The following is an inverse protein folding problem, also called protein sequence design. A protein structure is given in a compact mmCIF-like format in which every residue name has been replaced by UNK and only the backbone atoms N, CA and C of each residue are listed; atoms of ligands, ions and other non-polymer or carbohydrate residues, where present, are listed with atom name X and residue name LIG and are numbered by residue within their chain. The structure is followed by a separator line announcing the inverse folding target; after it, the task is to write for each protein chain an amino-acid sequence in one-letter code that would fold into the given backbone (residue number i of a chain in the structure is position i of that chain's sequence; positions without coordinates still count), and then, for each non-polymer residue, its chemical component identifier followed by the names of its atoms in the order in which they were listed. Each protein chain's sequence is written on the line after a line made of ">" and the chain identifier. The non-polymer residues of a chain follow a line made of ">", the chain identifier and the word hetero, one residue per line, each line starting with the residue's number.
data_IF_934988423393
#
_entry.id   IF_934988423393
#
_cell.length_a   1.000
_cell.length_b   1.000
_cell.length_c   1.000
_cell.angle_alpha   90.00
_cell.angle_beta   90.00
_cell.angle_gamma   90.00
#
_symmetry.space_group_name_H-M   'P 1'
#
loop_
_entity.id
_entity.type
_entity.pdbx_description
1 polymer ?
#
# COMPACT_ATOMS: atom_id res chain seq x y z
N UNK A 1 -21.82 -10.70 2.49
CA UNK A 1 -20.52 -10.38 3.21
C UNK A 1 -19.68 -11.55 2.74
N UNK A 2 -18.65 -11.14 1.53
CA UNK A 2 -17.71 -12.04 1.07
C UNK A 2 -16.93 -11.67 0.44
N UNK A 3 -16.20 -10.97 0.97
CA UNK A 3 -14.76 -10.17 0.76
C UNK A 3 -13.58 -10.03 1.84
N UNK A 4 -13.77 -9.91 3.24
CA UNK A 4 -13.04 -11.02 4.07
C UNK A 4 -12.87 -12.20 4.13
N UNK A 5 -13.49 -12.75 3.84
CA UNK A 5 -13.76 -14.56 3.68
C UNK A 5 -12.51 -14.96 3.30
N UNK A 6 -11.79 -14.63 1.78
CA UNK A 6 -10.67 -15.68 1.53
C UNK A 6 -9.31 -14.48 1.80
N UNK A 7 -9.59 -13.15 2.04
CA UNK A 7 -8.49 -12.01 2.29
C UNK A 7 -7.45 -12.49 1.36
N UNK A 8 -7.62 -12.41 -0.50
CA UNK A 8 -6.58 -12.16 -1.56
C UNK A 8 -6.27 -10.91 -1.61
N UNK A 9 -6.74 -9.85 -1.19
CA UNK A 9 -5.82 -8.80 -1.30
C UNK A 9 -4.94 -8.79 -0.48
N UNK A 10 -5.11 -8.95 0.84
CA UNK A 10 -4.00 -9.30 2.10
C UNK A 10 -3.10 -10.06 1.77
N UNK A 11 -3.13 -11.15 1.08
CA UNK A 11 -2.29 -12.36 0.67
C UNK A 11 -1.98 -11.69 -0.47
N UNK A 12 -1.91 -10.83 -1.32
CA UNK A 12 -1.45 -10.04 -2.86
C UNK A 12 -0.10 -8.94 -2.67
N UNK A 13 -0.24 -8.15 -1.16
CA UNK A 13 0.72 -7.76 -1.24
C UNK A 13 1.83 -8.16 -0.79
N UNK A 14 2.74 -7.85 -1.57
CA UNK A 14 4.17 -8.20 -2.10
C UNK A 14 5.91 -7.16 -1.60
N UNK A 15 6.25 -7.26 -1.16
CA UNK A 15 7.54 -6.76 -0.60
C UNK A 15 8.48 -6.59 -1.82
N UNK A 16 8.75 -5.63 -2.16
CA UNK A 16 10.23 -6.27 -3.58
C UNK A 16 11.27 -4.92 -3.15
N UNK A 17 12.28 -5.84 -3.20
CA UNK A 17 13.64 -4.79 -2.47
C UNK A 17 15.16 -4.81 -3.20
N UNK A 18 15.83 -4.09 -3.41
CA UNK A 18 17.10 -4.44 -4.18
C UNK A 18 18.44 -3.30 -3.20
N UNK A 19 19.33 -3.25 -3.14
CA UNK A 19 20.39 -2.60 -2.71
C UNK A 19 19.75 -1.05 -2.90
N UNK A 20 18.81 -0.60 -3.55
CA UNK A 20 18.86 1.31 -3.88
C UNK A 20 17.25 1.65 -3.32
N UNK A 21 16.23 0.38 -3.36
CA UNK A 21 15.23 0.81 -3.17
C UNK A 21 13.85 -0.36 -2.46
N UNK A 22 12.89 -0.01 -2.21
CA UNK A 22 12.20 -1.02 -1.70
C UNK A 22 10.52 -0.29 -1.70
N UNK A 23 10.01 -1.25 -2.37
CA UNK A 23 8.23 -1.37 -3.44
C UNK A 23 7.37 -2.12 -2.41
N UNK A 24 6.28 -1.88 -2.34
CA UNK A 24 5.37 -2.32 -1.83
C UNK A 24 3.94 -2.56 -2.66
N UNK A 25 3.51 -3.38 -2.64
CA UNK A 25 2.32 -3.64 -3.43
C UNK A 25 1.57 -4.76 -4.51
N UNK A 26 0.11 -4.47 -5.25
CA UNK A 26 -0.30 -6.04 -5.88
C UNK A 26 -0.74 -5.71 -7.02
N UNK A 27 -0.48 -6.87 -7.72
CA UNK A 27 -1.03 -7.35 -8.88
C UNK A 27 -2.26 -7.56 -9.10
N UNK A 28 -3.21 -7.03 -7.95
CA UNK A 28 -4.96 -7.20 -8.67
C UNK A 28 -5.56 -6.11 -8.51
N UNK A 29 -5.63 -6.41 -10.05
CA UNK A 29 -6.87 -5.15 -10.60
C UNK A 29 -7.69 -4.27 -9.80
N UNK A 30 -7.96 -4.78 -8.93
CA UNK A 30 -9.45 -4.24 -7.88
C UNK A 30 -8.60 -3.39 -6.78
N UNK A 31 -7.41 -3.70 -6.83
CA UNK A 31 -6.76 -3.26 -6.10
C UNK A 31 -7.30 -1.42 -5.56
N UNK A 32 -7.13 -1.16 -7.13
CA UNK A 32 -6.87 0.30 -6.74
C UNK A 32 -8.11 0.69 -6.30
N UNK A 33 -8.95 0.35 -7.17
CA UNK A 33 -10.60 0.94 -6.23
C UNK A 33 -11.21 0.53 -5.15
N UNK A 34 -10.27 -0.18 -4.39
CA UNK A 34 -10.51 -0.28 -2.93
C UNK A 34 -9.21 0.58 -2.13
N UNK A 35 -8.68 0.66 -2.60
CA UNK A 35 -7.54 1.82 -2.09
C UNK A 35 -8.38 3.50 -2.07
N UNK A 36 -8.87 3.85 -3.72
CA UNK A 36 -9.37 5.45 -4.26
C UNK A 36 -10.80 5.30 -4.30
N UNK A 37 -11.67 3.67 -3.84
CA UNK A 37 -13.04 4.38 -4.24
C UNK A 37 -12.78 4.58 -5.79
N UNK A 38 -14.73 4.73 -5.93
CA UNK A 38 -14.75 5.34 -7.27
C UNK A 38 -15.96 4.62 -7.83
N UNK A 39 -16.46 4.38 -9.53
CA UNK A 39 -17.32 4.08 -9.86
C UNK A 39 -17.07 2.71 -9.98
N UNK A 40 -17.90 1.60 -9.69
CA UNK A 40 -17.73 0.25 -10.49
C UNK A 40 -19.41 -0.33 -10.56
N UNK A 41 -19.37 -1.82 -11.09
CA UNK A 41 -20.35 -2.47 -11.94
C UNK A 41 -21.27 -2.27 -13.00
N UNK A 42 -21.51 -2.72 -13.51
CA UNK A 42 -22.23 -2.88 -15.20
C UNK A 42 -22.80 -1.03 -15.53
N UNK A 43 -22.02 -0.94 -16.26
CA UNK A 43 -21.89 0.84 -17.08
C UNK A 43 -21.58 1.74 -15.94
N UNK A 44 -20.61 1.39 -14.58
CA UNK A 44 -20.41 2.37 -13.42
C UNK A 44 -21.23 2.78 -12.78
N UNK A 45 -22.22 2.01 -12.54
CA UNK A 45 -23.81 2.76 -12.10
C UNK A 45 -23.59 2.36 -10.20
N UNK A 46 -22.35 1.93 -9.84
CA UNK A 46 -22.16 2.14 -8.55
C UNK A 46 -21.29 2.94 -7.43
N UNK A 47 -20.97 3.44 -7.26
CA UNK A 47 -20.44 4.31 -6.20
C UNK A 47 -19.35 3.34 -4.75
N UNK A 48 -18.34 3.19 -5.05
CA UNK A 48 -18.07 2.53 -3.86
C UNK A 48 -16.87 3.47 -3.13
N UNK A 49 -17.57 3.63 -1.70
CA UNK A 49 -16.10 4.23 -1.01
C UNK A 49 -15.17 3.74 -0.99
N UNK A 50 -13.92 4.52 -0.95
CA UNK A 50 -12.22 3.94 -0.37
C UNK A 50 -12.59 3.44 0.83
N UNK A 51 -11.56 2.51 0.54
CA UNK A 51 -11.29 1.16 1.49
C UNK A 51 -9.82 1.68 1.66
N UNK A 52 -9.01 2.44 2.24
CA UNK A 52 -7.26 2.65 2.09
C UNK A 52 -7.08 1.46 3.01
N UNK A 53 -5.59 0.94 2.33
CA UNK A 53 -4.63 -0.17 3.07
C UNK A 53 -3.47 0.27 2.85
N UNK A 54 -2.87 0.71 2.06
CA UNK A 54 -2.34 1.38 1.92
C UNK A 54 -1.98 2.75 2.53
N UNK A 55 -0.39 3.20 3.10
CA UNK A 55 -0.36 4.57 3.61
C UNK A 55 -0.24 5.53 2.23
N UNK A 56 -0.43 5.78 1.09
CA UNK A 56 -0.20 6.15 -0.10
C UNK A 56 -1.53 6.99 -0.66
N UNK A 57 -1.26 7.91 -1.20
CA UNK A 57 -2.14 9.22 -1.49
C UNK A 57 -2.73 8.50 -2.84
N UNK A 58 -3.59 9.22 -3.69
CA UNK A 58 -4.13 9.57 -4.87
C UNK A 58 -2.50 9.78 -5.86
N UNK A 59 -2.31 9.92 -5.78
CA UNK A 59 -0.44 10.90 -6.11
C UNK A 59 0.54 9.93 -6.05
N UNK A 60 0.30 8.56 -5.67
CA UNK A 60 1.23 7.38 -5.37
C UNK A 60 2.35 7.86 -4.55
N UNK A 61 2.15 9.44 -3.74
CA UNK A 61 2.82 9.58 -2.51
C UNK A 61 2.81 8.94 -1.22
N UNK A 62 3.56 8.69 -0.66
CA UNK A 62 3.62 8.03 0.61
C UNK A 62 3.18 9.48 1.79
N UNK A 63 2.21 8.76 3.08
CA UNK A 63 1.74 10.26 3.47
C UNK A 63 3.40 10.35 4.86
N UNK A 64 2.81 11.87 4.86
CA UNK A 64 4.10 12.41 5.30
C UNK A 64 4.60 11.85 6.86
N UNK A 65 3.89 11.65 7.83
CA UNK A 65 4.14 10.80 8.90
C UNK A 65 4.50 9.54 8.55
N UNK A 66 4.02 8.73 7.75
CA UNK A 66 4.48 7.22 7.62
C UNK A 66 6.18 7.49 7.09
N UNK A 67 6.08 8.47 5.96
CA UNK A 67 7.56 8.80 5.16
C UNK A 67 8.60 9.43 6.33
N UNK A 68 8.30 10.04 7.35
CA UNK A 68 9.31 10.40 8.37
C UNK A 68 9.47 9.11 9.28
N UNK A 69 8.70 8.46 9.64
CA UNK A 69 8.89 7.32 10.77
C UNK A 69 9.83 6.26 9.85
N UNK A 70 9.45 5.59 8.25
CA UNK A 70 10.43 4.92 7.75
C UNK A 70 11.82 5.59 7.67
N UNK A 71 12.36 6.63 7.08
CA UNK A 71 13.36 7.31 7.76
C UNK A 71 13.87 7.00 8.72
N UNK A 72 13.39 7.17 10.04
CA UNK A 72 14.05 7.50 10.80
C UNK A 72 14.39 6.18 11.20
N UNK A 73 13.94 4.50 10.96
CA UNK A 73 13.55 3.39 11.29
C UNK A 73 15.02 3.15 10.25
N UNK A 74 14.99 3.63 9.01
CA UNK A 74 15.89 3.53 8.47
C UNK A 74 17.56 3.99 8.72
N UNK A 75 17.04 5.16 9.58
CA UNK A 75 18.69 5.85 10.09
C UNK A 75 19.01 4.86 11.18
N UNK A 76 18.17 4.56 12.01
CA UNK A 76 18.68 3.91 13.25
C UNK A 76 19.21 2.33 12.83
N UNK A 77 18.22 1.46 11.66
CA UNK A 77 19.30 0.79 10.99
C UNK A 77 20.60 1.16 10.64
N UNK A 78 20.48 1.63 9.92
CA UNK A 78 22.57 2.43 9.44
C UNK A 78 23.49 2.63 10.36
N UNK A 79 22.87 3.22 11.21
CA UNK A 79 23.95 3.71 12.79
C UNK A 79 24.27 2.41 13.05
N UNK A 80 23.48 1.77 13.71
CA UNK A 80 23.62 0.28 14.44
C UNK A 80 24.57 -1.06 13.40
N UNK A 81 23.95 -0.97 12.11
CA UNK A 81 25.09 -1.55 11.58
C UNK A 81 26.48 -0.85 11.22
N UNK A 82 26.76 0.61 11.36
CA UNK A 82 27.67 0.91 10.62
C UNK A 82 29.07 1.25 12.41
N UNK A 83 28.50 1.21 13.65
CA UNK A 83 28.86 0.33 15.19
C UNK A 83 29.11 -0.96 14.74
N UNK A 84 29.06 -1.57 13.96
CA UNK A 84 29.28 -3.19 14.26
C UNK A 84 30.92 -3.25 13.28
#
# INVERSE_FOLDING_TARGET
>A
MTLSRDGYLRRSVIPEYDAHQAMVGTNRVYARIHQLGGKAGRGNSVTLPPRPYLPVSEAGQLDAEVKRQLLDEVLDYLQQASLR
#
